data_IF_956090586005
#
_entry.id   IF_956090586005
#
_cell.length_a   1.000
_cell.length_b   1.000
_cell.length_c   1.000
_cell.angle_alpha   90.00
_cell.angle_beta   90.00
_cell.angle_gamma   90.00
#
_symmetry.space_group_name_H-M   'P 1'
#
loop_
_entity.id
_entity.type
_entity.pdbx_description
1 polymer ?
#
# COMPACT_ATOMS: atom_id res chain seq x y z
N UNK A 1 -11.26 16.19 46.90
CA UNK A 1 -12.14 15.46 46.13
C UNK A 1 -12.34 15.58 44.38
N UNK A 2 -12.12 17.05 44.24
CA UNK A 2 -12.56 17.53 43.02
C UNK A 2 -11.67 16.94 41.87
N UNK A 3 -10.86 17.12 41.94
CA UNK A 3 -9.33 16.71 41.00
C UNK A 3 -9.09 15.23 40.25
N UNK A 4 -9.73 14.56 41.60
CA UNK A 4 -9.97 12.87 40.74
C UNK A 4 -10.61 12.56 39.85
N UNK A 5 -12.22 13.18 40.11
CA UNK A 5 -13.15 13.16 38.87
C UNK A 5 -13.10 13.85 37.55
N UNK A 6 -11.55 14.51 37.51
CA UNK A 6 -11.43 15.36 35.89
C UNK A 6 -10.36 14.23 35.41
N UNK A 7 -9.61 13.44 36.30
CA UNK A 7 -8.47 12.57 35.79
C UNK A 7 -9.08 11.52 34.89
N UNK A 8 -10.20 10.88 35.73
CA UNK A 8 -11.16 9.81 35.23
C UNK A 8 -11.65 10.38 34.01
N UNK A 9 -12.34 11.04 34.03
CA UNK A 9 -13.30 11.48 32.49
C UNK A 9 -12.28 11.96 31.32
N UNK A 10 -10.86 12.97 31.43
CA UNK A 10 -10.17 13.00 30.68
C UNK A 10 -9.43 11.43 30.05
N UNK A 11 -9.33 10.42 30.91
CA UNK A 11 -8.56 9.19 30.73
C UNK A 11 -9.66 8.63 29.80
N UNK A 12 -11.04 8.50 30.26
CA UNK A 12 -12.21 8.12 29.74
C UNK A 12 -12.50 8.53 28.35
N UNK A 13 -11.97 9.62 28.05
CA UNK A 13 -12.43 10.21 26.45
C UNK A 13 -10.77 9.85 25.79
N UNK A 14 -9.38 10.19 26.30
CA UNK A 14 -8.35 9.79 25.70
C UNK A 14 -8.94 8.25 25.08
N UNK A 15 -9.56 7.11 25.97
CA UNK A 15 -9.38 5.69 25.61
C UNK A 15 -10.95 6.02 24.63
N UNK A 16 -11.84 6.40 24.50
CA UNK A 16 -12.86 6.84 23.34
C UNK A 16 -12.41 7.50 22.43
N UNK A 17 -11.68 8.25 22.43
CA UNK A 17 -10.66 8.69 21.13
C UNK A 17 -9.72 7.60 20.48
N UNK A 18 -8.74 6.94 21.12
CA UNK A 18 -8.14 5.59 20.74
C UNK A 18 -9.20 4.60 20.66
N UNK A 19 -10.44 4.59 21.01
CA UNK A 19 -11.17 3.27 19.93
C UNK A 19 -11.85 3.99 18.80
N UNK A 20 -12.03 5.03 18.63
CA UNK A 20 -12.27 5.67 17.96
C UNK A 20 -11.00 6.30 16.10
N UNK A 21 -9.55 5.99 17.19
CA UNK A 21 -8.48 6.47 16.24
C UNK A 21 -8.49 4.42 15.44
N UNK A 22 -8.48 3.45 17.00
CA UNK A 22 -8.16 2.45 16.49
C UNK A 22 -8.72 1.47 15.35
N UNK A 23 -10.01 2.21 15.03
CA UNK A 23 -10.76 1.27 13.91
C UNK A 23 -11.20 0.06 14.80
N UNK A 24 -11.43 -0.19 15.70
CA UNK A 24 -12.23 -1.21 16.43
C UNK A 24 -13.48 -1.49 15.99
N UNK A 25 -14.34 -1.53 14.70
CA UNK A 25 -15.88 -1.21 14.46
C UNK A 25 -16.45 -1.81 16.09
N UNK A 26 -17.29 -1.71 16.37
CA UNK A 26 -18.43 -2.19 17.57
C UNK A 26 -18.74 -3.57 16.92
N UNK A 27 -18.94 -4.42 17.64
CA UNK A 27 -19.31 -5.97 17.32
C UNK A 27 -20.92 -5.52 16.38
N UNK A 28 -21.05 -5.59 15.20
CA UNK A 28 -22.35 -4.81 14.56
C UNK A 28 -23.28 -6.32 15.12
N UNK A 29 -24.68 -5.69 15.62
CA UNK A 29 -25.66 -6.64 16.14
C UNK A 29 -26.45 -7.51 15.17
N UNK A 30 -26.97 -8.18 15.68
CA UNK A 30 -27.30 -9.54 15.19
C UNK A 30 -28.54 -9.23 13.84
N UNK A 31 -28.95 -7.77 14.16
CA UNK A 31 -30.06 -7.27 13.10
C UNK A 31 -28.96 -6.61 12.20
N UNK A 32 -27.80 -5.57 12.48
CA UNK A 32 -26.98 -4.82 11.53
C UNK A 32 -26.65 -6.30 10.32
N UNK A 33 -25.77 -7.68 11.17
CA UNK A 33 -25.28 -8.26 10.30
C UNK A 33 -26.42 -9.29 9.14
N UNK A 34 -27.60 -8.97 9.70
CA UNK A 34 -28.59 -9.61 8.72
C UNK A 34 -29.06 -8.84 7.45
N UNK A 35 -29.11 -7.56 7.96
CA UNK A 35 -29.43 -6.30 7.07
C UNK A 35 -28.20 -5.91 5.97
N UNK A 36 -26.40 -6.54 6.58
CA UNK A 36 -25.79 -6.87 5.71
C UNK A 36 -25.37 -7.86 4.86
N UNK A 37 -26.07 -9.23 5.29
CA UNK A 37 -25.87 -10.07 4.47
C UNK A 37 -27.29 -10.09 3.41
N UNK A 38 -28.48 -9.34 3.86
CA UNK A 38 -29.17 -9.13 2.80
C UNK A 38 -29.06 -7.84 1.52
N UNK A 39 -28.57 -7.09 1.72
CA UNK A 39 -28.20 -6.22 0.92
C UNK A 39 -26.75 -6.26 0.02
N UNK A 40 -25.97 -7.63 0.21
CA UNK A 40 -24.89 -7.99 -0.53
C UNK A 40 -25.85 -9.43 -1.31
N UNK A 41 -26.63 -10.17 -0.82
CA UNK A 41 -27.29 -11.17 -1.85
C UNK A 41 -28.39 -10.43 -2.52
N UNK A 42 -28.82 -9.10 -2.48
CA UNK A 42 -29.11 -8.06 -3.38
C UNK A 42 -28.32 -7.61 -4.42
N UNK A 43 -27.40 -7.32 -3.96
CA UNK A 43 -26.35 -6.47 -4.89
C UNK A 43 -26.14 -7.32 -6.08
N UNK A 44 -25.43 -8.67 -5.38
CA UNK A 44 -25.21 -9.61 -6.24
C UNK A 44 -26.24 -10.33 -7.58
N UNK A 45 -27.44 -10.10 -6.56
CA UNK A 45 -28.31 -10.41 -7.63
C UNK A 45 -28.79 -9.65 -8.74
N UNK A 46 -28.66 -8.78 -8.27
CA UNK A 46 -28.80 -6.87 -9.68
C UNK A 46 -27.66 -7.32 -10.00
N UNK A 47 -26.20 -7.27 -9.98
CA UNK A 47 -25.16 -7.79 -10.90
C UNK A 47 -25.49 -8.98 -11.50
N UNK A 48 -26.02 -9.70 -11.51
CA UNK A 48 -26.03 -10.94 -12.38
C UNK A 48 -27.39 -10.32 -13.35
N UNK A 49 -28.47 -10.38 -12.66
CA UNK A 49 -29.57 -10.11 -13.54
C UNK A 49 -30.07 -8.58 -14.53
N UNK A 50 -29.22 -8.05 -13.62
CA UNK A 50 -29.52 -6.66 -14.13
C UNK A 50 -30.62 -6.00 -13.52
N UNK A 51 -31.55 -6.71 -13.07
CA UNK A 51 -32.53 -6.28 -11.92
C UNK A 51 -32.47 -5.31 -11.25
N UNK A 52 -32.71 -4.00 -10.74
CA UNK A 52 -32.33 -3.38 -9.14
C UNK A 52 -33.77 -3.74 -8.60
N UNK A 53 -32.81 -4.19 -7.63
CA UNK A 53 -33.88 -4.48 -6.00
C UNK A 53 -34.49 -3.64 -5.57
N UNK A 54 -35.22 -3.72 -4.42
CA UNK A 54 -35.54 -2.45 -3.78
C UNK A 54 -35.08 -2.42 -2.56
N UNK A 55 -33.96 -3.32 -2.28
CA UNK A 55 -33.58 -3.12 -0.95
C UNK A 55 -31.98 -2.36 -1.07
N UNK A 56 -31.92 -2.14 -2.75
CA UNK A 56 -30.57 -1.10 -3.35
C UNK A 56 -30.49 0.10 -3.29
N UNK A 57 -32.39 0.47 -2.69
CA UNK A 57 -32.40 2.27 -2.93
C UNK A 57 -31.07 3.19 -1.96
N UNK A 58 -31.00 2.54 -0.91
CA UNK A 58 -30.09 3.31 -0.33
C UNK A 58 -28.22 3.23 -0.26
N UNK A 59 -28.08 4.44 -1.76
CA UNK A 59 -27.02 3.97 -1.90
C UNK A 59 -26.16 4.03 -3.60
N UNK A 60 -27.34 4.14 -3.95
CA UNK A 60 -27.42 4.37 -5.54
C UNK A 60 -26.70 5.95 -5.77
N UNK A 61 -25.79 5.76 -6.56
CA UNK A 61 -25.38 6.98 -7.01
C UNK A 61 -26.29 7.53 -8.19
N UNK A 62 -26.47 9.07 -7.98
CA UNK A 62 -27.97 8.96 -9.51
C UNK A 62 -27.24 9.11 -11.60
N UNK A 63 -25.97 8.20 -10.86
CA UNK A 63 -25.32 7.85 -12.02
C UNK A 63 -25.10 6.31 -12.20
N UNK A 64 -25.80 5.59 -12.11
CA UNK A 64 -26.47 4.47 -12.03
C UNK A 64 -25.39 2.93 -11.49
N UNK A 65 -24.22 3.88 -10.52
CA UNK A 65 -22.97 2.70 -9.84
C UNK A 65 -23.82 2.65 -8.09
N UNK A 66 -23.87 1.20 -7.86
CA UNK A 66 -23.78 1.01 -6.82
C UNK A 66 -22.59 0.95 -5.69
N UNK A 67 -22.91 1.30 -4.74
CA UNK A 67 -21.88 1.07 -3.57
C UNK A 67 -21.14 -0.62 -2.87
N UNK A 68 -20.58 -0.65 -3.57
CA UNK A 68 -20.39 -2.26 -3.04
C UNK A 68 -20.04 -2.55 -1.39
N UNK A 69 -21.19 -3.65 -1.41
CA UNK A 69 -21.59 -3.51 -0.05
C UNK A 69 -19.83 -3.71 1.10
N UNK A 70 -19.93 -3.83 2.22
CA UNK A 70 -18.98 -3.99 3.57
C UNK A 70 -18.70 -5.04 3.72
N UNK A 71 -19.05 -6.21 3.65
CA UNK A 71 -17.96 -7.08 3.51
C UNK A 71 -17.58 -7.87 2.16
N UNK A 72 -18.05 -7.43 1.05
CA UNK A 72 -17.12 -7.81 -0.18
C UNK A 72 -16.08 -6.37 -0.49
N UNK A 73 -16.09 -5.25 0.23
CA UNK A 73 -15.03 -4.72 0.46
C UNK A 73 -14.09 -4.72 1.28
N UNK A 74 -14.30 -5.21 2.28
CA UNK A 74 -13.02 -6.38 3.22
C UNK A 74 -12.73 -7.26 2.00
N UNK A 75 -13.47 -8.43 2.12
CA UNK A 75 -12.64 -9.84 1.08
C UNK A 75 -11.79 -8.49 0.00
N UNK A 76 -12.61 -7.94 -0.91
CA UNK A 76 -11.58 -7.67 -1.75
C UNK A 76 -10.04 -6.71 -1.27
N UNK A 77 -9.87 -5.98 -0.11
CA UNK A 77 -9.12 -5.02 0.58
C UNK A 77 -7.82 -6.31 0.38
N UNK A 78 -8.52 -7.26 1.08
CA UNK A 78 -7.89 -8.70 1.96
C UNK A 78 -6.88 -9.38 0.90
N UNK A 79 -7.85 -9.18 -0.56
CA UNK A 79 -7.05 -10.22 -2.01
C UNK A 79 -6.18 -8.97 -2.40
N UNK A 80 -6.78 -7.87 -2.07
CA UNK A 80 -5.51 -6.54 -2.83
C UNK A 80 -4.55 -6.88 -2.37
N UNK A 81 -4.38 -6.57 -0.40
CA UNK A 81 -3.26 -7.01 0.23
C UNK A 81 -2.62 -7.99 0.14
N UNK A 82 -3.06 -9.36 -0.10
CA UNK A 82 -1.83 -10.56 -0.60
C UNK A 82 -1.63 -10.06 -2.45
N UNK A 83 -1.65 -9.47 -3.16
CA UNK A 83 -1.39 -9.06 -4.58
C UNK A 83 -0.41 -8.31 -4.61
N UNK A 84 -0.43 -6.86 -3.43
CA UNK A 84 0.38 -6.35 -3.61
C UNK A 84 1.17 -5.88 -2.08
N UNK A 85 2.52 -5.96 -3.07
CA UNK A 85 3.36 -6.05 -1.40
C UNK A 85 3.61 -4.74 -0.66
N UNK A 86 3.18 -3.68 -1.23
CA UNK A 86 3.27 -2.33 -0.46
C UNK A 86 2.36 -2.42 0.21
N UNK A 87 1.02 -2.61 0.22
CA UNK A 87 -0.17 -2.97 1.25
C UNK A 87 -0.07 -3.98 2.09
N UNK A 88 1.05 -5.09 1.98
CA UNK A 88 1.32 -5.94 2.87
C UNK A 88 2.01 -4.94 4.77
N UNK A 89 2.95 -4.15 4.02
CA UNK A 89 4.53 -3.21 4.59
C UNK A 89 4.41 -2.03 4.79
N UNK A 90 3.23 -1.43 4.48
CA UNK A 90 3.04 -0.02 4.89
C UNK A 90 1.57 0.33 5.72
N UNK A 91 1.40 1.51 6.00
CA UNK A 91 0.26 1.68 7.07
C UNK A 91 -0.78 2.25 5.95
N UNK A 92 -2.17 1.44 5.83
CA UNK A 92 -3.05 1.73 5.01
C UNK A 92 -3.96 2.81 6.09
N UNK A 93 -4.80 3.89 5.36
CA UNK A 93 -5.70 4.52 6.21
C UNK A 93 -6.68 4.92 5.19
N UNK A 94 -7.83 4.55 5.69
CA UNK A 94 -9.43 5.31 5.40
C UNK A 94 -9.20 6.89 5.16
N UNK A 95 -9.30 7.40 4.05
CA UNK A 95 -9.92 9.09 4.08
C UNK A 95 -11.14 9.92 3.39
N UNK A 96 -11.54 10.37 4.15
CA UNK A 96 -12.98 11.20 3.40
C UNK A 96 -12.89 12.61 2.26
N UNK A 97 -11.48 12.92 2.85
CA UNK A 97 -10.69 14.48 2.22
C UNK A 97 -9.26 14.17 1.95
N UNK A 98 -8.77 14.96 1.64
CA UNK A 98 -7.53 15.39 1.21
C UNK A 98 -7.15 15.62 3.12
N UNK A 99 -5.99 14.92 3.29
CA UNK A 99 -5.47 14.82 4.51
C UNK A 99 -4.13 15.57 4.29
N UNK A 100 -4.03 16.60 5.38
CA UNK A 100 -2.71 16.93 5.81
C UNK A 100 -2.17 16.47 6.56
N UNK A 101 -0.95 16.37 6.61
CA UNK A 101 0.20 15.35 7.56
C UNK A 101 1.20 16.10 8.04
N UNK A 102 1.06 16.93 9.25
CA UNK A 102 2.43 17.54 9.92
C UNK A 102 3.65 16.65 10.08
N UNK A 103 4.61 16.84 9.36
CA UNK A 103 5.92 16.52 10.02
C UNK A 103 6.38 17.31 10.10
N UNK A 104 7.20 17.19 11.10
CA UNK A 104 8.45 17.79 12.25
C UNK A 104 9.91 17.74 11.20
N UNK A 105 10.34 18.83 11.11
CA UNK A 105 11.71 18.88 10.00
C UNK A 105 12.41 19.43 10.79
N UNK A 106 13.55 18.29 11.90
CA UNK A 106 14.44 18.80 12.51
C UNK A 106 13.81 18.69 13.67
N UNK A 107 14.40 18.36 14.81
CA UNK A 107 14.11 18.89 16.41
C UNK A 107 15.27 19.42 16.26
N UNK A 108 14.80 20.77 17.34
CA UNK A 108 15.93 21.37 18.04
C UNK A 108 17.18 20.32 18.92
N UNK A 109 18.71 21.67 18.77
CA UNK A 109 19.26 20.39 19.87
C UNK A 109 19.32 20.72 21.19
N UNK A 110 19.78 19.96 22.23
CA UNK A 110 19.73 19.89 23.42
C UNK A 110 21.38 20.45 23.58
N UNK A 111 21.53 21.34 24.50
CA UNK A 111 22.79 21.95 24.56
C UNK A 111 22.90 21.76 26.46
N UNK A 112 24.05 21.62 26.78
CA UNK A 112 24.73 21.83 27.88
C UNK A 112 24.71 23.33 28.47
N UNK A 113 24.17 24.31 29.51
CA UNK A 113 24.60 25.67 29.82
C UNK A 113 24.76 25.84 30.80
N UNK A 114 25.59 26.52 31.50
CA UNK A 114 25.71 27.12 32.56
C UNK A 114 24.63 27.82 33.17
N UNK A 115 24.64 27.98 34.50
CA UNK A 115 23.40 28.64 35.89
C UNK A 115 23.46 30.27 34.87
N UNK A 116 24.39 30.51 34.56
CA UNK A 116 24.53 32.61 33.93
C UNK A 116 24.37 32.15 32.41
N UNK A 117 24.19 31.33 31.48
CA UNK A 117 24.00 30.82 30.18
C UNK A 117 22.77 30.87 29.72
N UNK A 118 22.72 32.20 28.59
CA UNK A 118 20.83 31.94 28.43
C UNK A 118 20.78 30.55 27.25
N UNK A 119 19.65 30.25 27.46
CA UNK A 119 19.18 28.95 26.44
C UNK A 119 19.27 29.49 24.98
N UNK A 120 19.74 28.49 24.44
CA UNK A 120 19.42 28.90 22.72
C UNK A 120 18.25 28.09 22.37
N UNK A 121 17.30 29.18 21.88
CA UNK A 121 15.86 28.54 21.14
C UNK A 121 16.16 28.26 19.63
N UNK A 122 15.91 26.76 19.53
CA UNK A 122 16.07 26.41 18.18
C UNK A 122 14.59 26.31 17.67
N UNK A 123 14.14 26.89 16.98
CA UNK A 123 12.69 27.00 15.81
C UNK A 123 12.78 25.95 15.55
N UNK A 124 11.57 24.80 15.98
CA UNK A 124 11.19 23.89 14.94
C UNK A 124 10.56 23.80 13.81
N UNK A 125 11.08 23.48 12.80
CA UNK A 125 10.26 23.54 11.00
C UNK A 125 9.08 22.60 11.19
N UNK A 126 8.03 22.76 10.23
CA UNK A 126 7.14 21.76 10.70
C UNK A 126 7.00 21.89 8.67
N UNK A 127 7.26 20.53 8.65
CA UNK A 127 6.70 20.13 6.96
C UNK A 127 5.21 19.99 7.08
N UNK A 128 4.54 19.62 5.54
CA UNK A 128 3.47 19.19 5.82
C UNK A 128 3.44 18.15 4.20
N UNK A 129 3.00 16.90 4.33
CA UNK A 129 2.47 15.36 4.04
C UNK A 129 1.32 15.74 3.58
N UNK A 130 0.68 16.46 1.95
CA UNK A 130 -0.48 16.04 1.75
C UNK A 130 -0.67 14.86 0.72
N UNK A 131 -1.66 14.03 1.27
CA UNK A 131 -2.38 13.09 1.38
C UNK A 131 -3.51 13.05 0.23
N UNK A 132 -3.91 13.15 -1.33
CA UNK A 132 -4.75 13.67 -2.31
C UNK A 132 -5.45 11.87 -2.52
N UNK A 133 -6.05 11.81 -4.08
CA UNK A 133 -6.84 10.82 -4.08
C UNK A 133 -6.99 10.95 -5.38
N UNK A 134 -6.00 9.42 -6.15
CA UNK A 134 -6.03 9.29 -7.75
C UNK A 134 -7.02 8.62 -7.70
N UNK A 135 -7.63 8.75 -8.97
CA UNK A 135 -8.89 8.06 -9.05
C UNK A 135 -8.29 6.47 -10.72
N UNK A 136 -8.27 5.31 -10.07
CA UNK A 136 -8.04 4.34 -10.29
C UNK A 136 -9.24 3.44 -10.90
N UNK A 137 -9.01 2.64 -12.09
CA UNK A 137 -10.66 1.69 -12.25
C UNK A 137 -9.71 1.01 -13.32
N UNK A 138 -10.69 -0.68 -13.61
CA UNK A 138 -10.36 -1.93 -14.98
C UNK A 138 -11.90 -2.23 -14.63
N UNK A 139 -12.47 -2.35 -16.12
CA UNK A 139 -13.34 -3.16 -16.35
C UNK A 139 -12.91 -4.85 -16.67
N UNK A 140 -14.29 -5.62 -16.36
CA UNK A 140 -14.32 -6.99 -17.39
C UNK A 140 -15.38 -7.28 -17.89
N UNK A 141 -14.99 -7.84 -19.04
CA UNK A 141 -16.41 -7.88 -19.77
C UNK A 141 -16.66 -9.45 -19.71
N UNK A 142 -18.23 -9.82 -19.51
CA UNK A 142 -18.50 -11.27 -19.26
C UNK A 142 -19.48 -11.45 -20.12
N UNK A 143 -19.45 -12.86 -21.44
CA UNK A 143 -20.64 -12.87 -22.00
C UNK A 143 -21.91 -13.31 -21.27
N UNK A 144 -22.91 -12.80 -22.14
CA UNK A 144 -24.77 -13.30 -21.43
C UNK A 144 -24.38 -14.78 -20.85
N UNK A 145 -24.07 -15.51 -21.73
CA UNK A 145 -24.18 -17.11 -21.81
C UNK A 145 -23.34 -17.46 -20.11
N UNK A 146 -22.43 -16.63 -19.78
CA UNK A 146 -21.34 -16.94 -18.46
C UNK A 146 -22.48 -16.35 -17.62
N UNK A 147 -23.45 -15.12 -17.79
CA UNK A 147 -24.02 -14.86 -16.54
C UNK A 147 -25.31 -15.86 -16.52
N UNK A 148 -25.84 -16.63 -17.68
CA UNK A 148 -26.93 -17.03 -17.32
C UNK A 148 -26.69 -18.74 -16.82
N UNK A 149 -25.14 -18.98 -16.94
CA UNK A 149 -24.68 -20.65 -16.50
C UNK A 149 -24.42 -20.17 -15.03
N UNK A 150 -25.10 -20.48 -14.19
CA UNK A 150 -24.77 -20.52 -12.50
C UNK A 150 -23.95 -21.27 -12.10
N UNK A 151 -23.39 -22.00 -12.89
CA UNK A 151 -22.25 -23.26 -12.44
C UNK A 151 -21.00 -22.10 -11.89
N UNK A 152 -21.01 -20.96 -12.55
CA UNK A 152 -19.65 -19.60 -12.38
C UNK A 152 -19.87 -18.61 -11.07
N UNK A 153 -19.50 -18.64 -10.00
CA UNK A 153 -19.16 -17.41 -8.99
C UNK A 153 -19.08 -16.80 -9.59
N UNK A 154 -19.91 -15.51 -9.73
CA UNK A 154 -19.43 -14.06 -10.19
C UNK A 154 -18.37 -13.32 -9.39
N UNK A 155 -19.09 -13.44 -8.03
CA UNK A 155 -18.44 -12.75 -7.00
C UNK A 155 -17.28 -12.92 -7.12
N UNK A 156 -16.71 -14.26 -6.21
CA UNK A 156 -15.33 -14.62 -6.61
C UNK A 156 -14.58 -14.30 -7.78
N UNK A 157 -15.16 -14.56 -9.30
CA UNK A 157 -14.06 -14.12 -10.42
C UNK A 157 -13.95 -12.91 -10.39
N UNK A 158 -15.01 -11.75 -9.90
CA UNK A 158 -14.88 -10.55 -10.14
C UNK A 158 -13.96 -10.25 -9.02
N UNK A 159 -14.00 -10.35 -7.94
CA UNK A 159 -12.88 -10.06 -6.81
C UNK A 159 -11.79 -10.40 -7.23
N UNK A 160 -11.43 -11.34 -7.53
CA UNK A 160 -10.07 -12.36 -7.95
C UNK A 160 -9.42 -11.28 -9.45
N UNK A 161 -9.95 -10.89 -10.22
CA UNK A 161 -9.97 -10.26 -11.50
C UNK A 161 -9.67 -9.09 -10.84
N UNK A 162 -10.36 -8.41 -10.44
CA UNK A 162 -10.03 -6.72 -10.05
C UNK A 162 -8.63 -6.88 -8.71
N UNK A 163 -8.89 -7.64 -7.73
CA UNK A 163 -7.26 -7.57 -7.25
C UNK A 163 -6.50 -7.73 -7.77
N UNK A 164 -6.42 -8.67 -8.83
CA UNK A 164 -4.79 -8.60 -9.75
C UNK A 164 -4.93 -7.27 -10.42
N UNK A 165 -5.35 -6.97 -11.34
CA UNK A 165 -5.28 -5.89 -12.01
C UNK A 165 -4.84 -4.84 -11.16
N UNK A 166 -5.78 -4.13 -9.98
CA UNK A 166 -5.44 -3.08 -9.08
C UNK A 166 -4.45 -3.37 -8.42
N UNK A 167 -4.17 -4.02 -7.84
CA UNK A 167 -3.08 -4.53 -7.34
C UNK A 167 -1.47 -4.45 -7.68
N UNK A 168 -1.41 -4.88 -9.18
CA UNK A 168 -0.65 -4.76 -9.94
C UNK A 168 -0.66 -2.99 -10.81
N UNK A 169 -1.79 -2.52 -10.55
CA UNK A 169 -1.57 -1.38 -11.56
C UNK A 169 -1.29 -0.26 -9.94
N UNK A 170 -1.72 -0.67 -8.68
CA UNK A 170 -1.26 0.30 -7.77
C UNK A 170 0.37 0.27 -7.12
N UNK A 171 0.65 -1.23 -7.28
CA UNK A 171 2.11 -1.49 -6.90
C UNK A 171 3.01 -0.84 -7.91
N UNK A 172 2.83 -0.68 -9.09
CA UNK A 172 3.57 -0.04 -9.87
C UNK A 172 3.55 1.69 -9.61
N UNK A 173 2.54 2.07 -10.00
CA UNK A 173 2.19 3.73 -9.39
C UNK A 173 2.88 4.07 -7.85
N UNK A 174 2.83 2.87 -6.95
CA UNK A 174 3.60 3.29 -5.45
C UNK A 174 4.95 3.07 -5.70
N UNK A 175 6.05 2.20 -6.68
CA UNK A 175 7.68 2.14 -7.33
C UNK A 175 7.41 3.25 -7.98
N UNK A 176 6.63 3.35 -8.83
CA UNK A 176 7.31 4.12 -10.16
C UNK A 176 6.28 5.24 -10.67
N UNK A 177 5.12 5.83 -9.84
CA UNK A 177 4.58 7.11 -10.03
C UNK A 177 4.98 7.76 -10.44
N UNK A 178 4.40 8.71 -10.99
CA UNK A 178 5.42 10.03 -11.35
C UNK A 178 4.66 11.27 -10.81
N UNK A 179 3.40 11.07 -10.04
CA UNK A 179 2.61 11.91 -9.34
C UNK A 179 1.58 13.13 -10.11
N UNK A 180 1.93 12.48 -11.99
CA UNK A 180 0.39 13.08 -12.71
C UNK A 180 -0.37 12.27 -13.00
N UNK A 181 -1.11 12.53 -12.34
CA UNK A 181 -2.44 11.84 -12.56
C UNK A 181 -2.25 9.94 -11.93
N UNK A 182 -1.94 9.75 -11.64
CA UNK A 182 -1.55 8.78 -10.04
C UNK A 182 -0.48 8.79 -8.94
N UNK A 183 -0.13 8.52 -8.16
CA UNK A 183 0.32 8.52 -6.92
C UNK A 183 1.99 8.69 -7.32
N UNK A 184 2.91 9.70 -6.78
CA UNK A 184 4.44 9.54 -6.35
C UNK A 184 4.92 8.18 -5.36
N UNK A 185 5.76 7.69 -6.94
CA UNK A 185 6.19 6.91 -6.13
C UNK A 185 7.69 6.99 -5.69
N UNK A 186 7.63 5.91 -4.32
CA UNK A 186 8.84 5.66 -3.73
C UNK A 186 9.93 5.76 -4.18
N UNK A 187 10.31 5.80 -5.44
CA UNK A 187 11.95 5.80 -6.02
C UNK A 187 11.85 7.13 -6.37
N UNK A 188 11.12 8.16 -6.30
CA UNK A 188 10.86 9.59 -6.15
C UNK A 188 11.00 10.24 -4.53
N UNK A 189 10.59 9.56 -3.85
CA UNK A 189 10.55 9.69 -2.51
C UNK A 189 11.77 9.52 -1.32
N UNK A 190 11.89 8.35 -1.37
CA UNK A 190 12.59 7.79 -0.41
C UNK A 190 14.42 8.52 -1.24
N UNK A 191 15.04 8.87 0.33
CA UNK A 191 16.68 8.54 -0.03
C UNK A 191 17.60 7.82 -0.52
N UNK A 192 18.31 8.10 -1.20
CA UNK A 192 19.39 7.62 -1.59
C UNK A 192 20.40 7.04 -0.78
N UNK A 193 20.78 6.08 -0.13
CA UNK A 193 21.11 5.02 0.78
C UNK A 193 22.88 4.58 0.61
N UNK A 194 22.80 4.12 -1.35
CA UNK A 194 24.16 3.56 -1.42
C UNK A 194 24.06 3.51 -2.98
N UNK A 195 25.12 3.57 -3.38
CA UNK A 195 25.79 3.42 -4.95
C UNK A 195 26.16 1.98 -4.90
N UNK A 196 26.08 0.97 -6.20
CA UNK A 196 26.48 -0.35 -5.92
C UNK A 196 28.34 0.10 -6.27
N UNK A 197 29.69 -0.96 -6.12
CA UNK A 197 30.87 -0.51 -6.41
C UNK A 197 30.74 -1.04 -7.84
N UNK A 198 30.31 -1.91 -8.28
CA UNK A 198 30.37 -2.36 -9.81
C UNK A 198 29.24 -2.12 -10.30
N UNK A 199 30.08 -1.70 -11.79
CA UNK A 199 29.04 -1.23 -12.87
C UNK A 199 27.28 -2.08 -13.47
N UNK A 200 26.40 -1.88 -13.25
CA UNK A 200 25.36 -2.82 -13.74
C UNK A 200 25.22 -4.22 -12.68
N UNK A 201 25.58 -4.35 -11.79
CA UNK A 201 25.86 -5.20 -11.10
C UNK A 201 25.95 -5.08 -9.08
N UNK A 202 25.30 -6.07 -8.57
CA UNK A 202 25.24 -5.86 -7.22
C UNK A 202 26.22 -6.69 -6.05
N UNK A 203 26.82 -6.07 -5.26
CA UNK A 203 27.77 -6.42 -4.29
C UNK A 203 27.07 -6.93 -3.04
N UNK A 204 27.98 -7.55 -1.63
CA UNK A 204 27.15 -7.96 -0.37
C UNK A 204 27.13 -6.58 0.29
N UNK A 205 28.52 -5.76 0.15
CA UNK A 205 28.80 -4.27 0.75
C UNK A 205 27.95 -3.67 0.62
N UNK A 206 27.24 -3.65 -0.93
CA UNK A 206 26.67 -2.34 -1.45
C UNK A 206 25.32 -2.80 -0.33
N UNK A 207 24.86 -4.05 -0.14
CA UNK A 207 23.61 -4.32 0.37
C UNK A 207 23.82 -3.79 2.53
N UNK A 208 25.07 -4.36 2.83
CA UNK A 208 25.44 -3.81 3.88
C UNK A 208 25.61 -2.23 3.99
N UNK A 209 26.53 -1.26 3.32
CA UNK A 209 26.11 -0.05 2.89
C UNK A 209 24.73 0.05 3.07
N UNK A 210 23.81 0.14 2.44
CA UNK A 210 21.96 0.19 2.42
C UNK A 210 21.89 0.02 3.96
N UNK A 211 22.34 -0.71 4.52
CA UNK A 211 21.42 -1.19 5.44
C UNK A 211 21.84 -0.03 6.76
N UNK A 212 23.11 0.16 6.51
CA UNK A 212 23.78 0.86 7.72
C UNK A 212 23.54 2.55 7.08
N UNK A 213 23.32 3.02 6.13
CA UNK A 213 22.99 4.07 5.85
C UNK A 213 21.39 4.67 6.75
N UNK A 214 21.27 3.36 6.88
CA UNK A 214 19.46 3.84 7.71
C UNK A 214 19.70 3.93 8.86
N UNK A 215 19.26 4.93 9.61
CA UNK A 215 18.80 5.40 11.50
C UNK A 215 18.61 4.19 11.99
N UNK A 216 19.72 4.14 13.01
CA UNK A 216 19.13 2.56 14.09
C UNK A 216 17.56 2.84 14.22
N UNK A 217 17.31 3.87 14.45
CA UNK A 217 15.54 3.73 15.18
C UNK A 217 15.13 3.17 14.35
N UNK A 218 14.95 3.26 12.84
CA UNK A 218 14.16 3.08 11.45
C UNK A 218 14.34 1.37 11.06
N UNK A 219 15.87 1.10 11.68
CA UNK A 219 16.42 -0.32 11.38
C UNK A 219 15.61 -1.52 12.10
N UNK A 220 14.86 -1.24 13.15
CA UNK A 220 14.35 -2.15 14.29
C UNK A 220 13.10 -2.86 13.41
N UNK A 221 12.37 -2.09 12.49
CA UNK A 221 11.23 -2.17 11.81
C UNK A 221 11.91 -2.54 10.74
N UNK A 222 12.69 -2.35 10.20
CA UNK A 222 13.14 -1.86 8.50
C UNK A 222 12.90 -3.75 8.35
N UNK A 223 12.64 -3.36 6.80
CA UNK A 223 12.53 -5.05 5.54
C UNK A 223 13.13 -4.57 4.34
N UNK A 224 13.42 -5.48 3.78
CA UNK A 224 13.90 -5.52 2.39
C UNK A 224 12.92 -5.70 1.29
N UNK A 225 12.74 -4.27 0.52
CA UNK A 225 11.91 -4.53 -0.72
C UNK A 225 12.78 -5.06 -2.12
N UNK A 226 12.70 -5.98 -2.96
CA UNK A 226 13.43 -5.93 -3.80
C UNK A 226 12.99 -6.49 -4.64
N UNK A 227 13.65 -6.39 -6.06
CA UNK A 227 13.32 -7.25 -7.68
C UNK A 227 13.88 -9.11 -7.25
N UNK A 228 12.95 -9.53 -8.13
CA UNK A 228 13.65 -10.85 -8.19
C UNK A 228 14.79 -10.68 -8.47
N UNK A 229 15.39 -10.37 -9.83
CA UNK A 229 16.44 -10.32 -10.25
C UNK A 229 17.62 -10.52 -9.16
N UNK A 230 17.42 -8.73 -8.83
CA UNK A 230 18.33 -8.64 -7.35
C UNK A 230 18.51 -10.29 -6.36
N UNK A 231 16.94 -10.30 -6.16
CA UNK A 231 17.52 -11.21 -4.62
C UNK A 231 17.86 -12.79 -5.93
N UNK A 232 17.65 -12.98 -6.46
CA UNK A 232 18.68 -14.29 -7.66
C UNK A 232 19.92 -13.92 -7.25
N UNK A 233 20.46 -12.72 -7.59
CA UNK A 233 21.89 -12.54 -7.73
C UNK A 233 22.34 -12.56 -6.53
N UNK A 234 21.91 -12.09 -5.54
CA UNK A 234 22.22 -11.83 -3.89
C UNK A 234 22.41 -13.36 -3.21
N UNK A 235 21.57 -14.31 -3.91
CA UNK A 235 21.52 -15.71 -3.20
C UNK A 235 22.93 -16.36 -3.97
N UNK A 236 23.43 -15.97 -5.35
CA UNK A 236 24.33 -16.57 -5.88
C UNK A 236 26.17 -16.09 -5.39
N UNK A 237 25.75 -15.13 -4.46
CA UNK A 237 27.10 -14.16 -4.08
C UNK A 237 27.43 -15.38 -2.94
N UNK A 238 28.86 -16.01 -3.81
CA UNK A 238 29.38 -17.04 -3.04
C UNK A 238 30.31 -15.97 -1.40
N UNK A 239 29.99 -16.61 -0.40
CA UNK A 239 31.25 -16.78 0.92
C UNK A 239 32.87 -16.64 0.48
N UNK A 240 33.56 -15.96 0.80
CA UNK A 240 35.11 -16.43 0.63
C UNK A 240 35.45 -17.61 0.45
N UNK A 241 34.95 -18.68 1.44
CA UNK A 241 34.98 -19.96 1.55
C UNK A 241 34.34 -20.94 0.63
N UNK A 242 33.36 -20.34 -0.21
CA UNK A 242 32.68 -21.21 -1.34
C UNK A 242 31.44 -21.53 -1.19
N UNK A 243 31.12 -21.48 0.23
CA UNK A 243 29.41 -21.65 1.03
C UNK A 243 28.54 -20.72 0.49
N UNK A 244 27.33 -20.49 0.06
CA UNK A 244 26.15 -19.93 0.14
C UNK A 244 26.40 -19.03 1.27
N UNK A 245 26.24 -17.54 0.96
CA UNK A 245 26.82 -16.75 1.88
C UNK A 245 25.55 -16.33 2.78
N UNK A 246 24.47 -17.04 2.03
CA UNK A 246 22.78 -16.84 2.96
C UNK A 246 22.31 -17.93 2.16
N UNK A 247 22.13 -19.05 3.95
CA UNK A 247 20.94 -20.05 3.89
C UNK A 247 19.56 -19.87 3.93
N UNK A 248 18.81 -19.83 2.65
CA UNK A 248 17.72 -19.51 2.65
C UNK A 248 17.04 -20.98 3.82
N UNK A 249 15.74 -20.04 4.57
CA UNK A 249 14.77 -20.79 5.17
C UNK A 249 14.77 -22.05 4.49
N UNK A 250 15.21 -23.23 4.82
CA UNK A 250 14.52 -24.46 3.78
C UNK A 250 12.86 -25.05 4.24
N UNK A 251 12.60 -24.17 5.60
CA UNK A 251 11.38 -24.83 5.29
C UNK A 251 10.18 -24.26 4.94
N UNK A 252 9.29 -25.03 4.09
CA UNK A 252 8.53 -24.72 3.15
C UNK A 252 7.46 -23.48 4.30
N UNK A 253 7.31 -22.38 3.58
CA UNK A 253 6.06 -21.08 4.34
C UNK A 253 6.46 -20.40 4.76
N UNK A 254 8.18 -20.29 5.32
CA UNK A 254 8.91 -19.51 6.57
C UNK A 254 9.33 -18.34 5.63
N UNK A 255 9.18 -16.86 6.07
CA UNK A 255 9.78 -15.86 5.36
C UNK A 255 11.30 -16.19 5.28
N UNK A 256 11.50 -15.21 4.69
CA UNK A 256 13.20 -15.60 4.53
C UNK A 256 13.48 -14.03 4.82
N UNK A 257 15.05 -13.93 5.35
CA UNK A 257 15.87 -12.77 5.99
C UNK A 257 16.99 -12.98 5.63
N UNK A 258 17.56 -11.64 5.31
CA UNK A 258 18.64 -11.10 5.09
C UNK A 258 19.06 -10.56 6.04
N UNK A 259 20.30 -10.62 6.93
CA UNK A 259 20.95 -9.75 8.15
C UNK A 259 19.59 -9.46 8.86
N UNK A 260 18.93 -10.20 9.25
CA UNK A 260 18.03 -10.24 10.39
C UNK A 260 16.53 -9.75 10.23
N UNK A 261 16.32 -9.07 8.57
CA UNK A 261 15.51 -8.22 8.22
C UNK A 261 14.72 -9.18 7.18
N UNK A 262 13.67 -8.86 7.01
CA UNK A 262 12.77 -9.69 6.05
C UNK A 262 12.66 -9.50 5.00
N UNK A 263 12.87 -10.21 4.10
CA UNK A 263 12.47 -9.88 2.58
C UNK A 263 11.56 -10.09 2.01
N UNK A 264 10.56 -8.63 0.95
CA UNK A 264 9.76 -9.12 -0.07
C UNK A 264 10.38 -8.53 -1.14
N UNK A 265 9.52 -9.67 -2.04
CA UNK A 265 10.21 -9.45 -3.28
C UNK A 265 8.47 -8.77 -3.96
N UNK A 266 9.57 -8.06 -4.75
CA UNK A 266 7.90 -7.06 -5.45
C UNK A 266 8.01 -6.58 -7.50
N UNK A 267 7.28 -7.41 -8.15
CA UNK A 267 7.52 -7.49 -9.27
C UNK A 267 7.75 -5.81 -9.90
N UNK A 268 7.56 -5.24 -9.32
CA UNK A 268 7.17 -3.41 -10.02
C UNK A 268 8.77 -2.49 -9.95
N UNK A 269 9.84 -3.21 -8.70
CA UNK A 269 10.85 -2.75 -9.08
C UNK A 269 11.81 -3.40 -9.96
N UNK A 270 12.52 -2.72 -10.38
CA UNK A 270 13.88 -2.68 -11.37
C UNK A 270 14.47 -4.24 -11.47
N UNK A 271 14.82 -4.39 -12.20
CA UNK A 271 15.91 -5.50 -12.27
C UNK A 271 17.33 -5.10 -12.17
N UNK A 272 18.12 -5.64 -11.93
CA UNK A 272 19.79 -5.15 -11.70
C UNK A 272 20.09 -4.62 -13.14
N UNK A 273 20.77 -3.56 -13.48
CA UNK A 273 20.72 -3.10 -14.39
C UNK A 273 21.68 -1.64 -14.21
N UNK A 274 22.65 -0.85 -15.03
CA UNK A 274 22.90 0.08 -14.97
C UNK A 274 22.01 1.90 -14.62
N UNK A 275 22.04 2.19 -13.53
CA UNK A 275 21.23 3.31 -13.39
C UNK A 275 19.94 3.02 -12.51
N UNK A 276 19.56 1.69 -12.84
CA UNK A 276 18.50 1.45 -11.61
C UNK A 276 17.90 0.91 -10.42
N UNK A 277 17.24 0.79 -9.96
CA UNK A 277 17.11 0.70 -8.46
C UNK A 277 16.26 -0.26 -8.35
N UNK A 278 16.72 -1.38 -7.97
CA UNK A 278 16.26 -2.71 -7.59
C UNK A 278 16.34 -3.47 -6.27
N UNK A 279 16.64 -2.03 -5.21
CA UNK A 279 16.69 -2.72 -3.56
C UNK A 279 16.21 -1.21 -3.16
N UNK A 280 15.27 -1.98 -2.35
CA UNK A 280 14.87 -0.40 -1.00
C UNK A 280 14.95 -1.13 0.52
N UNK A 281 15.57 -0.59 1.46
CA UNK A 281 15.89 -0.63 2.72
C UNK A 281 15.21 0.38 3.55
N UNK A 282 14.37 -0.27 4.49
CA UNK A 282 13.91 0.31 5.48
C UNK A 282 12.55 0.30 6.43
N UNK A 283 11.78 1.35 7.02
CA UNK A 283 10.86 1.05 7.93
C UNK A 283 9.31 1.14 6.70
N UNK A 284 8.74 0.41 6.19
CA UNK A 284 7.59 0.83 5.10
C UNK A 284 6.68 1.31 5.97
N UNK A 285 6.28 1.48 6.85
CA UNK A 285 5.23 1.84 7.81
C UNK A 285 5.39 3.28 7.88
N UNK A 286 6.15 4.18 7.82
CA UNK A 286 6.25 5.48 7.16
C UNK A 286 5.34 5.97 5.78
N UNK A 287 5.04 4.72 5.00
CA UNK A 287 5.02 4.64 3.72
C UNK A 287 3.18 4.74 3.97
N UNK A 288 1.86 5.86 3.63
CA UNK A 288 1.62 5.69 4.10
C UNK A 288 0.01 5.66 2.61
N UNK A 289 -0.60 4.66 2.61
CA UNK A 289 -1.61 4.40 1.80
C UNK A 289 -2.98 5.14 2.29
N UNK A 290 -3.27 5.67 1.03
CA UNK A 290 -4.86 6.60 1.52
C UNK A 290 -5.87 6.12 1.08
N UNK A 291 -7.03 5.12 1.30
CA UNK A 291 -7.74 4.87 0.45
C UNK A 291 -9.08 5.68 0.41
N UNK A 292 -9.50 6.27 -0.61
CA UNK A 292 -10.89 7.43 -0.55
C UNK A 292 -11.82 6.83 -0.90
N UNK A 293 -12.82 7.05 0.36
CA UNK A 293 -14.30 6.75 -0.07
C UNK A 293 -13.95 5.09 -0.39
N UNK A 294 -15.51 4.17 -0.63
CA UNK A 294 -15.94 2.85 -0.69
C UNK A 294 -15.45 3.04 -2.36
N UNK A 295 -15.42 1.29 -3.17
CA UNK A 295 -15.10 1.20 -4.00
C UNK A 295 -16.17 1.17 -4.86
N UNK A 296 -16.51 1.67 -6.29
CA UNK A 296 -17.98 1.38 -6.90
C UNK A 296 -17.78 0.70 -7.55
N UNK A 297 -18.19 -0.58 -8.02
CA UNK A 297 -18.78 -1.56 -9.54
C UNK A 297 -20.21 -1.09 -10.03
N UNK A 298 -19.88 -0.85 -11.21
CA UNK A 298 -20.85 -0.45 -12.19
C UNK A 298 -21.27 -1.85 -13.51
N UNK A 299 -22.41 -1.74 -13.48
CA UNK A 299 -22.79 -2.63 -14.36
C UNK A 299 -23.20 -1.93 -16.17
N UNK A 300 -22.74 -1.96 -17.12
CA UNK A 300 -22.77 -1.75 -18.28
C UNK A 300 -23.47 -2.56 -19.01
N UNK A 301 -24.74 -2.29 -19.33
CA UNK A 301 -25.46 -3.45 -20.51
C UNK A 301 -25.40 -2.95 -21.70
N UNK A 302 -25.72 -1.60 -21.78
CA UNK A 302 -26.12 -1.61 -23.23
C UNK A 302 -25.07 -1.11 -24.15
N UNK A 303 -23.45 -0.76 -23.85
CA UNK A 303 -22.29 -0.63 -24.35
C UNK A 303 -22.17 -1.53 -25.36
N UNK A 304 -22.25 -2.81 -24.73
CA UNK A 304 -21.59 -4.14 -25.81
C UNK A 304 -23.23 -4.80 -25.98
N UNK A 305 -24.15 -4.26 -26.29
CA UNK A 305 -25.19 -5.48 -26.16
C UNK A 305 -25.21 -5.85 -27.48
N UNK A 306 -24.80 -5.32 -28.74
CA UNK A 306 -24.77 -5.78 -30.02
C UNK A 306 -23.75 -6.81 -30.20
N UNK A 307 -22.70 -7.00 -29.12
CA UNK A 307 -21.93 -8.21 -28.76
C UNK A 307 -22.56 -9.05 -27.89
N UNK A 308 -23.69 -9.56 -27.15
CA UNK A 308 -23.85 -10.13 -26.07
C UNK A 308 -23.15 -10.05 -25.13
N UNK A 309 -22.98 -8.64 -24.55
CA UNK A 309 -21.46 -9.20 -23.09
C UNK A 309 -21.95 -7.70 -22.64
N UNK A 310 -21.81 -8.09 -21.48
CA UNK A 310 -22.01 -6.94 -20.18
C UNK A 310 -20.37 -6.38 -19.59
N UNK A 311 -20.65 -5.45 -19.21
CA UNK A 311 -18.86 -4.93 -18.98
C UNK A 311 -19.04 -4.47 -17.41
N UNK A 312 -18.29 -4.96 -16.21
CA UNK A 312 -18.27 -5.17 -15.28
C UNK A 312 -17.07 -3.38 -14.71
N UNK A 313 -17.44 -2.67 -14.24
CA UNK A 313 -16.26 -1.33 -14.12
C UNK A 313 -16.15 -1.25 -12.42
N UNK A 314 -14.99 -1.50 -11.80
CA UNK A 314 -14.64 -0.80 -10.82
C UNK A 314 -13.89 0.12 -10.71
N UNK A 315 -13.59 1.35 -10.01
CA UNK A 315 -13.84 2.55 -9.49
C UNK A 315 -13.28 2.69 -8.13
N UNK A 316 -11.80 2.82 -7.67
CA UNK A 316 -11.32 3.26 -6.45
C UNK A 316 -10.66 4.40 -6.66
N UNK A 317 -9.91 5.43 -5.42
CA UNK A 317 -9.26 6.04 -5.50
C UNK A 317 -8.12 6.21 -4.04
N UNK A 318 -7.43 6.22 -4.42
CA UNK A 318 -6.07 5.88 -3.95
C UNK A 318 -4.91 6.75 -4.00
N UNK A 319 -4.29 7.62 -2.84
CA UNK A 319 -2.53 7.86 -2.76
C UNK A 319 -1.75 7.19 -2.19
N UNK A 320 -0.46 7.73 -2.33
CA UNK A 320 0.18 7.11 -1.47
C UNK A 320 1.30 7.99 -1.46
N UNK A 321 2.36 8.24 -0.05
CA UNK A 321 3.26 9.62 0.03
C UNK A 321 4.15 8.62 1.60
N UNK A 322 5.35 8.91 0.92
CA UNK A 322 6.48 8.76 2.44
C UNK A 322 6.64 9.94 2.84
N UNK A 323 6.19 9.77 4.32
CA UNK A 323 5.81 11.00 5.47
C UNK A 323 7.22 10.72 5.98
N UNK A 324 8.38 10.20 6.14
CA UNK A 324 9.18 10.69 6.38
C UNK A 324 10.68 9.70 5.38
N UNK A 325 11.18 11.02 4.62
CA UNK A 325 11.96 10.34 3.67
C UNK A 325 13.15 9.33 3.50
N UNK A 326 13.53 9.65 5.31
CA UNK A 326 15.19 9.05 6.19
C UNK A 326 14.37 7.67 6.05
N UNK A 327 13.50 7.08 6.85
CA UNK A 327 13.01 6.27 7.29
C UNK A 327 12.99 4.90 5.75
N UNK A 328 13.36 5.12 4.65
CA UNK A 328 13.01 3.94 3.73
C UNK A 328 14.46 4.59 2.51
N UNK A 329 15.46 4.19 2.56
CA UNK A 329 16.32 4.26 1.40
C UNK A 329 16.51 3.09 0.15
N UNK A 330 17.03 3.74 -0.59
CA UNK A 330 17.35 2.57 -1.65
C UNK A 330 18.80 2.65 -1.80
N UNK A 331 19.18 1.66 -3.43
CA UNK A 331 20.26 1.13 -3.31
C UNK A 331 20.56 1.25 -5.26
N UNK A 332 21.07 2.67 -5.68
CA UNK A 332 21.02 2.40 -7.01
C UNK A 332 22.14 1.70 -7.81
N UNK A 333 22.23 1.41 -9.18
CA UNK A 333 22.86 0.97 -9.40
C UNK A 333 23.86 1.85 -10.00
N UNK A 334 25.51 1.62 -9.92
CA UNK A 334 26.51 2.31 -10.79
C UNK A 334 26.22 1.87 -12.42
N UNK A 335 26.56 3.40 -13.56
CA UNK A 335 26.56 3.09 -14.57
C UNK A 335 25.63 4.01 -15.07
N UNK A 336 26.00 4.34 -16.23
CA UNK A 336 24.65 5.04 -17.55
C UNK A 336 23.59 4.75 -17.72
N UNK A 337 22.34 4.87 -17.35
CA UNK A 337 20.72 3.81 -17.98
C UNK A 337 21.27 3.96 -19.03
N UNK A 338 21.47 3.21 -19.67
CA UNK A 338 21.36 2.71 -21.58
C UNK A 338 20.06 3.66 -21.84
N UNK A 339 19.91 4.73 -22.81
CA UNK A 339 18.83 5.51 -23.39
C UNK A 339 17.68 4.30 -24.16
N UNK A 340 17.00 3.91 -23.60
CA UNK A 340 15.60 3.17 -24.21
C UNK A 340 15.68 3.38 -25.98
N UNK A 341 16.32 2.79 -26.25
CA UNK A 341 16.33 3.28 -28.48
C UNK A 341 14.42 3.81 -28.32
N UNK A 342 13.96 4.61 -28.57
CA UNK A 342 12.47 5.02 -28.88
C UNK A 342 12.54 4.69 -30.65
N UNK A 343 11.52 2.83 -30.82
CA UNK A 343 11.93 2.84 -31.88
C UNK A 343 9.74 2.89 -31.52
#
# INVERSE_FOLDING_TARGET
MSNVRNADEAIRRLEEMEAQWSGKKADPSAEAKKQAAAYNAAFWETMHTGMPQNSLKVGSDGAGGYLVPDTYEETLVQALTEKNVLRQISKTIPTTHRMHIPVANGGGTADWFREDEGLNFTEASFGEVILDAYKLGTSILATDEMLEDNAIDLETHIRTFFAERIGEAEEDAFIRGNGKGKPLGLIYQASMGAISELDGDITLDDILNLEYSVKQAHRDNAVWLMSEDAYHKLRRIPHYDGRPLWNPNLKEGEPEYLFGHRIYICKSMDDVAPGSIPVMFGDFRFFWIGDRGKRVIKRLVERYADRGQVAFITTERVDAKLVLPDAIKYLKINGKAQAAAEE
#
